data_IF_309812988054
#
_entry.id   IF_309812988054
#
_cell.length_a   1.000
_cell.length_b   1.000
_cell.length_c   1.000
_cell.angle_alpha   90.00
_cell.angle_beta   90.00
_cell.angle_gamma   90.00
#
_symmetry.space_group_name_H-M   'P 1'
#
loop_
_entity.id
_entity.type
_entity.pdbx_description
1 polymer ?
#
# COMPACT_ATOMS: atom_id res chain seq x y z
N UNK A 1 -9.81 10.48 13.26
CA UNK A 1 -8.46 9.76 14.10
C UNK A 1 -7.03 10.81 13.56
N UNK A 2 -6.24 10.90 14.22
CA UNK A 2 -5.16 11.95 13.77
C UNK A 2 -4.13 11.41 12.72
N UNK A 3 -3.99 10.51 12.86
CA UNK A 3 -2.79 9.39 11.44
C UNK A 3 -3.71 8.97 10.77
N UNK A 4 -4.99 8.87 10.76
CA UNK A 4 -5.50 8.84 9.63
C UNK A 4 -5.40 10.20 8.63
N UNK A 5 -5.97 11.38 8.81
CA UNK A 5 -6.33 12.78 8.80
C UNK A 5 -4.76 13.10 8.06
N UNK A 6 -4.13 12.55 8.91
CA UNK A 6 -2.45 13.21 8.05
C UNK A 6 -2.05 12.08 7.00
N UNK A 7 -2.54 11.26 7.07
CA UNK A 7 -2.15 10.10 5.96
C UNK A 7 -3.30 10.61 4.57
N UNK A 8 -4.48 10.62 4.84
CA UNK A 8 -5.34 11.16 4.08
C UNK A 8 -4.37 12.71 3.24
N UNK A 9 -4.70 13.75 3.64
CA UNK A 9 -3.72 14.82 3.42
C UNK A 9 -2.40 14.64 2.42
N UNK A 10 -1.56 14.04 2.95
CA UNK A 10 -0.28 13.52 2.56
C UNK A 10 -0.98 12.48 0.83
N UNK A 11 -1.95 12.08 0.89
CA UNK A 11 -2.06 11.60 -0.01
C UNK A 11 -3.01 12.18 -1.21
N UNK A 12 -3.52 12.84 -0.59
CA UNK A 12 -4.62 13.61 -1.26
C UNK A 12 -4.18 15.18 -1.85
N UNK A 13 -2.49 15.20 -1.67
CA UNK A 13 -1.72 16.16 -1.51
C UNK A 13 -0.51 16.03 -2.63
N UNK A 14 -0.61 14.30 -2.67
CA UNK A 14 0.21 13.95 -4.31
C UNK A 14 1.88 13.99 -3.54
N UNK A 15 1.79 14.47 -2.03
CA UNK A 15 2.88 13.93 -1.45
C UNK A 15 3.88 12.24 -1.16
N UNK A 16 2.50 11.33 -1.56
CA UNK A 16 2.79 9.98 -1.38
C UNK A 16 1.69 8.86 -1.96
N UNK A 17 2.47 8.28 -2.87
CA UNK A 17 1.19 6.78 -3.20
C UNK A 17 1.14 5.89 -2.31
N UNK A 18 2.16 5.93 -1.01
CA UNK A 18 2.37 4.76 -0.08
C UNK A 18 3.23 5.24 1.09
N UNK A 19 3.08 4.42 2.10
CA UNK A 19 3.51 4.48 3.21
C UNK A 19 4.61 3.09 3.75
N UNK A 20 5.87 3.80 4.48
CA UNK A 20 6.38 2.47 5.25
C UNK A 20 5.99 2.43 6.46
N UNK A 21 5.63 1.77 7.44
CA UNK A 21 5.20 2.04 8.49
C UNK A 21 6.54 0.88 9.65
N UNK A 22 7.43 2.19 11.01
CA UNK A 22 7.71 1.49 11.36
C UNK A 22 7.13 1.74 12.86
N UNK A 23 6.33 0.74 13.59
CA UNK A 23 6.05 0.76 14.73
C UNK A 23 6.88 0.63 15.71
N UNK A 24 7.14 1.28 16.73
CA UNK A 24 7.85 0.88 18.31
C UNK A 24 7.97 -0.02 18.62
N UNK A 25 6.82 -0.72 19.32
CA UNK A 25 6.64 -2.07 19.69
C UNK A 25 5.61 -3.12 18.31
N UNK A 26 6.48 -4.08 18.64
CA UNK A 26 5.45 -5.60 17.76
C UNK A 26 5.16 -6.25 18.40
N UNK A 27 4.47 -7.31 18.30
CA UNK A 27 2.99 -6.90 17.54
C UNK A 27 2.33 -5.70 17.95
N UNK A 28 2.01 -5.16 18.77
CA UNK A 28 1.26 -4.06 19.52
C UNK A 28 0.60 -3.18 18.35
N UNK A 29 2.06 -2.30 18.20
CA UNK A 29 2.18 -1.07 17.06
C UNK A 29 1.42 -1.23 16.26
N UNK A 30 1.58 -2.14 15.64
CA UNK A 30 0.96 -3.03 13.88
C UNK A 30 -0.77 -3.37 14.27
N UNK A 31 -0.67 -3.80 15.40
CA UNK A 31 -2.27 -4.49 15.59
C UNK A 31 -2.99 -2.99 15.81
N UNK A 32 -2.76 -2.12 16.55
CA UNK A 32 -3.32 -1.20 16.82
C UNK A 32 -3.59 -0.28 15.72
N UNK A 33 -2.29 -0.04 14.29
CA UNK A 33 -2.68 0.30 13.50
C UNK A 33 -3.83 0.02 12.30
N UNK A 34 -3.57 -1.45 12.41
CA UNK A 34 -4.56 -2.91 11.95
C UNK A 34 -6.07 -2.21 12.22
N UNK A 35 -6.40 -1.98 13.29
CA UNK A 35 -7.93 -2.30 13.92
C UNK A 35 -8.30 -0.51 14.27
N UNK A 36 -7.36 0.36 13.90
CA UNK A 36 -7.70 2.10 14.26
C UNK A 36 -8.04 2.42 13.31
N UNK A 37 -6.81 2.36 12.29
CA UNK A 37 -6.59 3.30 11.44
C UNK A 37 -6.98 2.29 9.88
N UNK A 38 -6.80 1.91 9.20
CA UNK A 38 -7.33 1.11 8.15
C UNK A 38 -8.85 0.98 7.99
N UNK A 39 -9.71 0.68 9.18
CA UNK A 39 -10.89 0.77 8.75
C UNK A 39 -11.32 2.24 8.02
N UNK A 40 -11.12 3.31 8.72
CA UNK A 40 -11.04 4.99 8.42
C UNK A 40 -10.79 5.08 7.30
N UNK A 41 -9.37 4.78 6.53
CA UNK A 41 -8.83 4.89 5.18
C UNK A 41 -9.59 4.09 4.21
N UNK A 42 -10.20 2.72 4.40
CA UNK A 42 -11.03 2.01 3.53
C UNK A 42 -12.59 2.44 3.41
N UNK A 43 -12.88 3.17 4.87
CA UNK A 43 -14.29 3.99 4.49
C UNK A 43 -14.01 5.27 3.96
N UNK A 44 -12.91 6.02 3.95
CA UNK A 44 -12.57 6.86 3.15
C UNK A 44 -12.71 6.90 1.71
N UNK A 45 -12.35 5.21 1.22
CA UNK A 45 -12.18 5.00 0.00
C UNK A 45 -10.28 5.17 -0.81
N UNK A 46 -9.65 5.20 0.33
CA UNK A 46 -8.10 5.74 -0.04
C UNK A 46 -7.31 4.58 0.21
N UNK A 47 -8.07 3.39 0.96
CA UNK A 47 -7.05 2.25 0.60
C UNK A 47 -7.85 0.94 0.52
N UNK A 48 -7.59 0.02 0.02
CA UNK A 48 -8.30 -1.07 -0.23
C UNK A 48 -9.30 -1.88 1.02
N UNK A 49 -10.64 -2.37 0.42
CA UNK A 49 -11.16 -3.35 1.16
C UNK A 49 -11.09 -5.01 1.16
N UNK A 50 -10.11 -5.02 -0.16
CA UNK A 50 -9.77 -6.66 -0.15
C UNK A 50 -8.89 -6.75 -1.08
N UNK A 51 -8.27 -7.58 -1.75
CA UNK A 51 -7.11 -7.99 -2.54
C UNK A 51 -7.60 -8.93 -3.76
N UNK A 52 -7.51 -8.01 -4.91
CA UNK A 52 -8.23 -8.82 -6.15
C UNK A 52 -7.08 -9.55 -7.07
N UNK A 53 -6.18 -9.37 -6.76
CA UNK A 53 -4.64 -10.15 -7.05
C UNK A 53 -4.02 -11.37 -6.30
N UNK A 54 -3.38 -12.09 -6.70
CA UNK A 54 -2.38 -12.80 -6.04
C UNK A 54 -0.69 -12.36 -6.26
N UNK A 55 -0.51 -11.34 -6.54
CA UNK A 55 0.84 -11.14 -6.70
C UNK A 55 1.13 -9.85 -6.19
N UNK A 56 2.27 -9.59 -5.65
CA UNK A 56 2.74 -7.88 -4.89
C UNK A 56 2.54 -7.22 -6.65
N UNK A 57 2.70 -7.52 -7.67
CA UNK A 57 2.64 -6.35 -8.80
C UNK A 57 0.89 -6.21 -8.52
N UNK A 58 0.17 -6.98 -8.62
CA UNK A 58 -1.06 -6.55 -8.89
C UNK A 58 -1.69 -5.52 -7.74
N UNK A 59 -1.11 -6.32 -6.39
CA UNK A 59 -1.35 -5.58 -4.96
C UNK A 59 -1.05 -4.05 -5.04
N UNK A 60 0.07 -3.42 -6.37
CA UNK A 60 0.74 -2.30 -6.56
C UNK A 60 -0.27 -2.02 -7.69
N UNK A 61 -0.93 -2.36 -8.38
CA UNK A 61 -1.14 -1.78 -9.62
C UNK A 61 -0.21 -1.77 -10.68
N UNK A 62 0.95 -2.49 -10.72
CA UNK A 62 1.89 -2.94 -11.27
C UNK A 62 2.38 -3.76 -13.08
N UNK A 63 2.61 -3.18 -14.22
CA UNK A 63 2.60 -4.41 -15.10
C UNK A 63 3.31 -5.14 -14.49
N UNK A 64 3.09 -6.37 -15.49
CA UNK A 64 4.33 -7.89 -15.82
C UNK A 64 5.39 -7.14 -16.77
N UNK A 65 6.28 -7.04 -16.37
CA UNK A 65 7.55 -6.71 -17.63
C UNK A 65 7.54 -7.48 -18.44
N UNK A 66 7.16 -7.42 -19.84
CA UNK A 66 7.71 -8.02 -21.41
C UNK A 66 9.49 -8.87 -20.53
N UNK A 67 9.47 -10.19 -20.64
CA UNK A 67 10.90 -10.13 -20.65
C UNK A 67 11.74 -10.75 -22.04
N UNK A 68 10.78 -10.71 -23.19
CA UNK A 68 10.75 -11.26 -24.59
C UNK A 68 12.07 -10.57 -25.08
N UNK A 69 12.47 -9.58 -24.38
CA UNK A 69 13.87 -8.69 -24.83
C UNK A 69 14.68 -9.35 -24.26
N UNK A 70 14.79 -9.92 -22.96
CA UNK A 70 16.21 -10.13 -22.29
C UNK A 70 16.76 -11.43 -22.29
N UNK A 71 15.82 -12.58 -23.47
CA UNK A 71 16.15 -13.33 -23.54
C UNK A 71 16.69 -13.42 -24.89
N UNK A 72 16.61 -12.19 -26.08
CA UNK A 72 17.54 -12.18 -26.87
C UNK A 72 18.56 -11.74 -27.06
N UNK A 73 19.24 -11.10 -26.13
CA UNK A 73 20.51 -10.56 -26.12
C UNK A 73 21.76 -11.25 -25.34
N UNK A 74 21.30 -12.77 -24.74
CA UNK A 74 21.95 -13.86 -24.45
C UNK A 74 22.51 -14.60 -25.41
N UNK A 75 21.81 -14.76 -26.83
CA UNK A 75 22.51 -15.57 -27.73
C UNK A 75 23.04 -14.86 -28.70
#
# INVERSE_FOLDING_TARGET
MRVADDIEHWFNGGAADGFNLMPDALPGGLQDFVDGVVPILQKRGIFRTGYEGATLREHLGLARPDNAQLWRKSA
#
